data_IF_638698841220
#
_entry.id   IF_638698841220
#
_cell.length_a   1.000
_cell.length_b   1.000
_cell.length_c   1.000
_cell.angle_alpha   90.00
_cell.angle_beta   90.00
_cell.angle_gamma   90.00
#
_symmetry.space_group_name_H-M   'P 1'
#
loop_
_entity.id
_entity.type
_entity.pdbx_description
1 polymer ?
#
# COMPACT_ATOMS: atom_id res chain seq x y z
N UNK A 1 -7.54 3.66 3.50
CA UNK A 1 -6.40 2.73 2.76
C UNK A 1 -6.98 2.15 1.87
N UNK A 2 -8.09 1.08 2.47
CA UNK A 2 -8.80 0.51 1.09
C UNK A 2 -8.64 1.31 -0.32
N UNK A 3 -9.46 2.79 -0.50
CA UNK A 3 -9.73 3.20 -1.82
C UNK A 3 -8.81 3.23 -2.29
N UNK A 4 -7.08 3.35 -1.83
CA UNK A 4 -5.95 3.69 -2.61
C UNK A 4 -5.32 3.10 -2.89
N UNK A 5 -5.63 1.56 -2.35
CA UNK A 5 -5.21 0.46 -2.25
C UNK A 5 -6.28 -0.57 -3.24
N UNK A 6 -6.91 -0.63 -3.09
CA UNK A 6 -8.35 -1.39 -3.81
C UNK A 6 -8.93 -0.98 -4.66
N UNK A 7 -9.12 0.48 -5.35
CA UNK A 7 -10.18 1.46 -5.28
C UNK A 7 -9.90 1.01 -7.18
N UNK A 8 -10.42 1.58 -7.91
CA UNK A 8 -10.97 0.84 -9.13
C UNK A 8 -9.87 0.71 -10.18
N UNK A 9 -8.60 1.52 -9.66
CA UNK A 9 -6.86 1.63 -10.37
C UNK A 9 -6.32 0.78 -9.75
N UNK A 10 -6.62 0.20 -8.35
CA UNK A 10 -5.59 -0.70 -7.59
C UNK A 10 -4.75 -1.88 -8.42
N UNK A 11 -3.36 -0.76 -8.31
CA UNK A 11 -2.08 -1.19 -8.80
C UNK A 11 -1.26 -2.30 -8.20
N UNK A 12 -1.88 -2.79 -7.12
CA UNK A 12 -1.35 -3.70 -6.07
C UNK A 12 0.23 -3.50 -5.47
N UNK A 13 0.30 -2.17 -5.44
CA UNK A 13 1.71 -1.51 -5.11
C UNK A 13 2.07 -2.40 -3.93
N UNK A 14 3.53 -2.09 -4.01
CA UNK A 14 4.32 -2.17 -2.65
C UNK A 14 3.93 -1.41 -1.76
N UNK A 15 4.30 -1.63 -0.39
CA UNK A 15 4.05 -0.70 1.05
C UNK A 15 4.57 0.92 0.69
N UNK A 16 6.56 0.59 0.22
CA UNK A 16 6.86 2.19 -0.18
C UNK A 16 6.59 2.45 -1.23
N UNK A 17 5.91 2.31 -1.99
CA UNK A 17 5.56 2.92 -3.90
C UNK A 17 4.06 3.73 -2.93
N UNK A 18 2.94 2.76 -1.92
CA UNK A 18 1.81 3.48 -1.28
C UNK A 18 2.16 4.54 -1.10
N UNK A 19 3.29 4.42 0.69
CA UNK A 19 3.49 5.18 1.01
C UNK A 19 3.98 7.11 0.32
N UNK A 20 4.72 6.58 -0.74
CA UNK A 20 4.85 8.08 -1.08
C UNK A 20 4.01 8.43 -1.78
N UNK A 21 2.96 7.52 -2.49
CA UNK A 21 1.64 8.55 -3.50
C UNK A 21 1.21 9.14 -2.38
N UNK A 22 0.54 8.33 -1.26
CA UNK A 22 0.17 8.94 -0.23
C UNK A 22 0.33 10.33 0.04
N UNK A 23 1.86 10.40 -0.06
CA UNK A 23 2.93 11.61 0.38
C UNK A 23 2.85 12.39 0.00
N UNK A 24 2.84 12.21 -1.28
CA UNK A 24 2.57 13.15 -2.76
C UNK A 24 1.27 13.33 -2.97
N UNK A 25 0.08 13.15 -2.91
CA UNK A 25 -1.03 13.66 -2.70
C UNK A 25 -1.03 14.40 -1.47
N UNK A 26 -0.40 15.03 -0.39
CA UNK A 26 -0.46 16.19 0.38
C UNK A 26 -0.85 15.11 1.80
N UNK A 27 -1.23 14.25 2.12
CA UNK A 27 -1.67 13.51 3.18
C UNK A 27 -0.12 13.31 3.54
N UNK A 28 -0.34 13.27 4.94
CA UNK A 28 0.83 12.92 5.69
C UNK A 28 0.33 12.67 7.45
N UNK A 29 0.50 11.56 7.61
CA UNK A 29 0.91 10.97 9.46
C UNK A 29 1.66 10.59 9.64
N UNK A 30 2.56 10.12 10.66
CA UNK A 30 3.86 9.52 11.15
C UNK A 30 3.62 8.31 11.19
N UNK A 31 2.59 7.42 10.98
CA UNK A 31 2.76 5.89 11.11
C UNK A 31 2.52 5.47 9.29
N UNK A 32 2.19 6.88 8.31
CA UNK A 32 1.88 6.18 6.80
C UNK A 32 2.78 4.76 6.65
N UNK A 33 3.67 4.94 6.93
CA UNK A 33 4.73 3.18 6.36
C UNK A 33 4.65 2.28 7.15
N UNK A 34 4.26 2.17 8.23
CA UNK A 34 3.63 1.23 9.06
C UNK A 34 2.00 0.75 8.94
N UNK A 35 1.28 1.51 8.23
CA UNK A 35 0.24 1.30 7.97
C UNK A 35 -0.19 0.55 6.58
N UNK A 36 0.75 1.27 5.68
CA UNK A 36 0.74 1.19 4.04
C UNK A 36 1.67 -0.84 4.30
N UNK A 37 2.41 -0.82 4.80
CA UNK A 37 2.85 -2.52 4.97
C UNK A 37 2.15 -3.18 5.76
N UNK A 38 0.68 -2.80 6.92
CA UNK A 38 0.38 -3.83 7.28
C UNK A 38 -1.21 -4.05 6.81
N UNK A 39 -1.18 -2.67 5.49
CA UNK A 39 -2.48 -3.27 4.79
C UNK A 39 -1.89 -3.90 3.54
N UNK A 40 -0.73 -3.62 2.87
CA UNK A 40 -0.27 -5.05 1.91
C UNK A 40 0.22 -6.62 2.19
N UNK A 41 0.86 -6.18 3.81
CA UNK A 41 1.09 -7.55 4.04
C UNK A 41 -0.63 -8.15 4.44
N UNK A 42 -1.86 -7.76 4.20
CA UNK A 42 -3.25 -8.56 4.43
C UNK A 42 -3.82 -8.60 3.66
N UNK A 43 -3.32 -7.98 1.99
CA UNK A 43 -3.47 -7.96 0.91
C UNK A 43 -3.05 -9.24 0.15
N UNK A 44 -4.29 -10.00 -0.30
CA UNK A 44 -4.18 -11.85 -0.99
C UNK A 44 -3.85 -11.81 -2.21
N UNK A 45 -3.76 -10.66 -2.64
CA UNK A 45 -3.25 -10.39 -4.17
C UNK A 45 -1.97 -10.20 -4.08
N UNK A 46 -1.82 -8.93 -3.61
CA UNK A 46 -0.44 -8.44 -2.89
C UNK A 46 0.73 -9.77 -2.33
N UNK A 47 0.09 -10.51 -1.45
CA UNK A 47 0.98 -11.68 -0.76
C UNK A 47 1.05 -13.07 -1.83
N UNK A 48 0.30 -13.23 -2.43
CA UNK A 48 0.28 -13.94 -3.89
C UNK A 48 1.40 -14.34 -4.72
N UNK A 49 2.12 -12.48 -5.32
CA UNK A 49 2.69 -11.80 -6.38
C UNK A 49 4.13 -11.55 -5.64
N UNK A 50 3.95 -11.41 -4.02
CA UNK A 50 5.35 -11.17 -3.24
C UNK A 50 6.40 -12.48 -3.61
N UNK A 51 7.50 -11.87 -3.88
CA UNK A 51 8.71 -12.29 -3.92
C UNK A 51 8.93 -13.72 -2.98
N UNK A 52 8.75 -14.69 -3.06
CA UNK A 52 9.14 -16.05 -2.70
C UNK A 52 10.78 -16.01 -1.99
N UNK A 53 10.48 -16.36 -0.75
CA UNK A 53 12.16 -15.81 0.47
C UNK A 53 12.98 -16.54 -0.31
#
# INVERSE_FOLDING_TARGET
>A
MEEIHEGICSSHQGPRTLARKIILQGYYWPTIQRDCFNHTQRCAVCQQYAPMP
#
